data_IF_392641225227
#
_entry.id   IF_392641225227
#
_cell.length_a   1.000
_cell.length_b   1.000
_cell.length_c   1.000
_cell.angle_alpha   90.00
_cell.angle_beta   90.00
_cell.angle_gamma   90.00
#
_symmetry.space_group_name_H-M   'P 1'
#
loop_
_entity.id
_entity.type
_entity.pdbx_description
1 polymer ?
#
# COMPACT_ATOMS: atom_id res chain seq x y z
N UNK A 1 0.07 -23.45 -16.26
CA UNK A 1 1.29 -22.68 -15.89
C UNK A 1 0.61 -21.50 -15.15
N UNK A 2 1.01 -21.02 -14.07
CA UNK A 2 0.80 -20.06 -13.42
C UNK A 2 0.83 -18.69 -13.81
N UNK A 3 -0.14 -17.93 -13.76
CA UNK A 3 0.12 -16.23 -14.68
C UNK A 3 1.23 -15.78 -13.54
N UNK A 4 2.37 -15.43 -14.28
CA UNK A 4 3.52 -14.41 -13.16
C UNK A 4 2.98 -13.01 -13.49
N UNK A 5 2.99 -12.82 -12.43
CA UNK A 5 2.14 -11.17 -12.17
C UNK A 5 3.38 -10.38 -11.04
N UNK A 6 3.96 -9.27 -11.89
CA UNK A 6 5.42 -8.61 -10.63
C UNK A 6 4.67 -7.70 -10.19
N UNK A 7 4.88 -7.46 -8.94
CA UNK A 7 4.72 -6.31 -8.10
C UNK A 7 5.10 -5.13 -8.17
N UNK A 8 4.40 -3.84 -8.08
CA UNK A 8 5.22 -2.74 -7.84
C UNK A 8 4.81 -2.08 -6.19
N UNK A 9 5.66 -2.37 -5.38
CA UNK A 9 6.51 -1.20 -4.32
C UNK A 9 6.52 0.05 -4.78
N UNK A 10 5.26 0.74 -4.52
CA UNK A 10 5.13 2.32 -4.79
C UNK A 10 5.66 3.09 -3.26
N UNK A 11 7.08 4.14 -3.32
CA UNK A 11 7.33 4.92 -2.16
C UNK A 11 7.61 6.49 -2.71
N UNK A 12 6.50 6.82 -2.34
CA UNK A 12 6.55 8.71 -2.93
C UNK A 12 7.10 9.20 -2.09
N UNK A 13 8.40 10.12 -2.11
CA UNK A 13 8.48 11.15 -1.00
C UNK A 13 7.84 12.33 -0.49
N UNK A 14 6.84 12.68 -1.64
CA UNK A 14 6.75 13.85 -2.02
C UNK A 14 5.61 14.21 -0.89
N UNK A 15 5.10 13.80 -0.13
CA UNK A 15 4.12 14.03 0.81
C UNK A 15 5.32 14.37 2.40
N UNK A 16 6.26 13.87 2.35
CA UNK A 16 7.01 13.93 3.48
C UNK A 16 7.56 15.54 3.23
N UNK A 17 8.68 15.79 2.06
CA UNK A 17 9.18 16.49 1.61
C UNK A 17 8.28 17.64 1.73
N UNK A 18 6.72 17.89 0.78
CA UNK A 18 5.68 18.98 0.95
C UNK A 18 5.55 18.84 2.50
N UNK A 19 5.57 18.23 3.63
CA UNK A 19 5.04 18.50 5.41
C UNK A 19 6.44 19.15 5.70
N UNK A 20 7.64 18.97 4.99
CA UNK A 20 8.82 19.69 5.75
C UNK A 20 8.97 21.48 5.05
N UNK A 21 8.12 21.50 4.02
CA UNK A 21 8.08 22.53 3.72
C UNK A 21 7.10 23.64 3.94
N UNK A 22 6.11 23.12 4.67
CA UNK A 22 4.79 23.35 5.74
C UNK A 22 5.25 24.16 6.80
N UNK A 23 5.64 22.84 7.26
CA UNK A 23 6.16 22.83 8.88
C UNK A 23 7.96 23.94 9.12
N UNK A 24 8.30 24.46 8.57
CA UNK A 24 9.73 24.85 8.60
C UNK A 24 9.52 25.62 10.31
N UNK A 25 8.65 26.12 10.90
CA UNK A 25 8.91 26.45 11.79
C UNK A 25 8.70 25.40 13.07
N UNK A 26 8.36 24.44 12.87
CA UNK A 26 8.00 23.48 13.67
C UNK A 26 9.16 21.94 13.47
N UNK A 27 10.55 22.42 14.12
CA UNK A 27 12.00 21.74 13.53
C UNK A 27 11.71 20.33 14.34
N UNK A 28 10.84 19.68 15.29
CA UNK A 28 10.90 19.10 16.08
C UNK A 28 10.73 17.95 15.74
N UNK A 29 9.77 17.64 14.50
CA UNK A 29 9.37 16.35 13.46
C UNK A 29 10.13 16.18 12.36
N UNK A 30 10.25 16.68 11.56
CA UNK A 30 11.47 16.40 10.61
C UNK A 30 12.76 16.24 10.52
N UNK A 31 12.86 15.08 10.57
CA UNK A 31 14.15 14.57 10.84
C UNK A 31 14.33 14.42 9.33
N UNK A 32 15.59 13.97 8.69
CA UNK A 32 16.11 13.34 6.88
C UNK A 32 14.53 12.09 6.89
N UNK A 33 14.50 11.85 5.55
CA UNK A 33 13.49 10.83 4.91
C UNK A 33 13.66 9.69 5.70
N UNK A 34 12.52 8.86 6.63
CA UNK A 34 12.72 7.72 7.08
C UNK A 34 11.74 6.51 7.03
N UNK A 35 12.07 5.53 7.02
CA UNK A 35 10.80 4.34 7.27
C UNK A 35 10.95 4.07 8.55
N UNK A 36 9.98 4.10 9.60
CA UNK A 36 8.92 3.06 10.94
C UNK A 36 10.10 1.84 10.91
N UNK A 37 10.45 1.35 11.71
CA UNK A 37 10.56 -0.12 11.61
C UNK A 37 9.32 -0.74 11.71
N UNK A 38 8.10 -0.66 11.73
CA UNK A 38 7.22 -1.35 11.62
C UNK A 38 7.26 -1.40 9.66
N UNK A 39 7.33 -0.43 9.04
CA UNK A 39 6.92 -0.89 8.27
C UNK A 39 8.31 -0.83 7.26
N UNK A 40 9.57 -0.97 7.19
CA UNK A 40 10.44 -1.86 6.99
C UNK A 40 10.39 -2.96 7.09
N UNK A 41 9.76 -3.66 8.63
CA UNK A 41 9.59 -5.21 8.52
C UNK A 41 8.63 -5.34 7.78
N UNK A 42 7.49 -4.98 7.32
CA UNK A 42 6.54 -5.21 6.62
C UNK A 42 6.85 -5.34 5.10
N UNK A 43 7.55 -4.07 4.96
CA UNK A 43 8.31 -3.93 3.20
C UNK A 43 8.69 -5.32 3.21
N UNK A 44 9.79 -5.57 3.49
CA UNK A 44 10.80 -6.76 3.66
C UNK A 44 10.07 -7.93 3.17
N UNK A 45 9.05 -8.47 4.51
CA UNK A 45 8.02 -9.49 4.32
C UNK A 45 7.20 -9.54 2.91
N UNK A 46 6.51 -8.28 2.38
CA UNK A 46 5.84 -7.89 0.92
C UNK A 46 6.30 -8.44 -0.10
N UNK A 47 7.20 -8.04 0.01
CA UNK A 47 8.63 -8.46 -1.36
C UNK A 47 9.04 -9.97 -0.99
N UNK A 48 9.21 -10.39 0.24
CA UNK A 48 9.54 -11.42 -0.32
C UNK A 48 8.21 -12.78 -0.05
N UNK A 49 7.03 -12.21 0.16
CA UNK A 49 5.83 -12.80 0.25
C UNK A 49 5.44 -12.99 -1.09
N UNK A 50 5.05 -11.85 -1.86
CA UNK A 50 4.84 -11.87 -3.48
C UNK A 50 5.86 -12.50 -4.15
N UNK A 51 6.78 -12.48 -4.14
CA UNK A 51 8.40 -13.25 -4.77
C UNK A 51 8.02 -14.81 -4.75
N UNK A 52 7.45 -15.24 -3.81
CA UNK A 52 7.27 -16.44 -3.72
C UNK A 52 6.18 -17.28 -4.07
N UNK A 53 5.30 -16.08 -4.51
CA UNK A 53 3.58 -16.72 -4.48
C UNK A 53 3.40 -16.17 -6.39
N UNK A 54 3.97 -14.87 -6.52
CA UNK A 54 3.27 -14.84 -8.05
C UNK A 54 4.74 -13.91 -9.10
N UNK A 55 5.62 -13.72 -8.36
CA UNK A 55 6.78 -12.78 -9.28
C UNK A 55 7.61 -12.09 -8.68
N UNK A 56 8.54 -11.35 -9.42
CA UNK A 56 9.04 -10.18 -9.36
C UNK A 56 8.52 -8.78 -8.38
N UNK A 57 9.47 -8.70 -7.52
CA UNK A 57 9.29 -7.29 -7.27
C UNK A 57 9.89 -5.86 -7.27
N UNK A 58 9.72 -4.62 -8.02
CA UNK A 58 9.71 -3.78 -8.53
C UNK A 58 10.02 -2.74 -7.50
N UNK A 59 10.45 -1.59 -6.94
CA UNK A 59 10.23 -0.49 -6.61
C UNK A 59 10.02 0.75 -7.63
N UNK A 60 8.76 1.86 -7.54
CA UNK A 60 8.71 2.83 -8.24
C UNK A 60 8.68 3.73 -6.92
N UNK A 61 9.74 4.68 -7.45
CA UNK A 61 9.65 5.85 -5.84
C UNK A 61 10.54 6.84 -6.69
N UNK A 62 11.01 7.55 -5.86
CA UNK A 62 11.60 9.38 -6.17
C UNK A 62 13.16 8.71 -6.19
N UNK A 63 14.03 9.76 -6.55
CA UNK A 63 15.31 9.65 -6.30
C UNK A 63 15.96 10.27 -4.66
N UNK A 64 15.12 10.25 -3.97
CA UNK A 64 14.92 10.45 -2.08
C UNK A 64 14.86 9.42 -1.61
N UNK A 65 13.77 8.77 -2.30
CA UNK A 65 13.15 7.46 -2.06
C UNK A 65 14.43 6.24 -2.14
N UNK A 66 14.59 6.08 -4.11
CA UNK A 66 15.89 5.15 -4.08
C UNK A 66 17.30 5.54 -3.37
N UNK A 67 17.61 6.66 -2.86
CA UNK A 67 18.68 7.01 -2.45
C UNK A 67 18.59 5.82 -0.86
N UNK A 68 17.76 6.42 -0.14
CA UNK A 68 17.69 5.55 1.44
C UNK A 68 17.19 4.61 1.14
N UNK A 69 16.29 3.63 0.04
CA UNK A 69 16.28 2.24 -0.09
C UNK A 69 18.13 1.57 0.03
N UNK A 70 18.79 2.26 -0.91
CA UNK A 70 20.57 2.06 -1.42
C UNK A 70 21.23 2.60 0.43
N UNK A 71 20.97 3.45 0.87
CA UNK A 71 21.41 3.46 2.21
C UNK A 71 21.44 2.41 3.46
N UNK A 72 19.84 2.22 3.12
CA UNK A 72 19.44 1.08 4.22
C UNK A 72 19.60 -0.29 3.68
N UNK A 73 20.55 -0.72 2.64
CA UNK A 73 20.19 -1.65 1.59
C UNK A 73 18.85 -2.47 1.61
N UNK A 74 18.18 -1.87 1.30
CA UNK A 74 16.85 -2.40 1.18
C UNK A 74 16.52 -2.79 -0.47
N UNK A 75 17.28 -1.61 -1.47
CA UNK A 75 17.32 -1.99 -2.58
C UNK A 75 17.61 -3.71 -2.79
N UNK A 76 18.32 -4.24 -2.65
CA UNK A 76 18.76 -5.96 -3.06
C UNK A 76 16.98 -6.71 -2.22
N UNK A 77 16.14 -5.89 -2.47
CA UNK A 77 14.80 -6.61 -2.11
C UNK A 77 14.27 -6.65 -3.52
N UNK A 78 14.38 -5.37 -4.80
CA UNK A 78 14.05 -5.42 -5.55
C UNK A 78 14.78 -5.78 -7.23
N UNK A 79 13.81 -6.30 -8.02
CA UNK A 79 14.75 -6.94 -9.00
C UNK A 79 14.47 -5.91 -10.07
N UNK A 80 14.40 -4.51 -9.90
CA UNK A 80 14.31 -3.13 -10.38
C UNK A 80 14.30 -2.22 -9.66
N UNK A 81 14.69 -0.81 -9.29
CA UNK A 81 14.39 0.33 -9.13
C UNK A 81 13.80 1.83 -9.95
N UNK A 82 13.18 2.06 -9.89
CA UNK A 82 12.43 3.38 -11.12
C UNK A 82 12.37 4.63 -10.16
N UNK A 83 12.98 5.38 -10.37
CA UNK A 83 12.81 6.79 -10.04
C UNK A 83 11.53 7.42 -11.09
N UNK A 84 10.74 6.83 -11.44
CA UNK A 84 9.67 7.89 -12.24
C UNK A 84 9.16 8.55 -11.84
N UNK A 85 8.46 8.73 -10.53
CA UNK A 85 8.17 9.27 -9.35
C UNK A 85 7.99 10.89 -9.18
N UNK A 86 9.61 11.02 -9.55
CA UNK A 86 10.17 12.60 -9.80
C UNK A 86 9.37 13.38 -10.49
N UNK A 87 8.64 12.94 -11.50
CA UNK A 87 8.03 13.39 -12.31
C UNK A 87 6.46 14.07 -12.17
N UNK A 88 6.34 13.42 -10.78
CA UNK A 88 5.21 14.27 -10.16
C UNK A 88 5.71 15.54 -9.53
N UNK A 89 6.58 15.86 -9.53
CA UNK A 89 7.26 17.63 -9.07
C UNK A 89 6.65 18.03 -9.98
N UNK A 90 6.39 17.48 -11.49
CA UNK A 90 6.47 18.64 -12.65
C UNK A 90 4.84 18.45 -12.95
N UNK A 91 4.01 17.64 -12.17
CA UNK A 91 2.88 17.71 -11.68
C UNK A 91 1.71 18.84 -11.25
N UNK A 92 0.62 19.29 -11.11
CA UNK A 92 0.25 20.03 -10.52
C UNK A 92 -0.47 19.13 -9.44
N UNK A 93 0.01 18.68 -8.58
CA UNK A 93 -0.92 17.28 -7.40
C UNK A 93 -0.24 18.08 -6.28
N UNK A 94 -1.10 18.05 -5.19
CA UNK A 94 -1.01 18.43 -4.15
C UNK A 94 -0.47 17.18 -3.32
N UNK A 95 1.04 17.04 -2.64
CA UNK A 95 1.02 16.15 -1.96
C UNK A 95 0.52 15.67 -0.59
N UNK A 96 0.06 16.31 -0.13
CA UNK A 96 -0.44 16.38 1.48
C UNK A 96 -2.31 16.04 1.07
N UNK A 97 -2.87 16.51 0.26
CA UNK A 97 -4.25 15.93 -0.27
C UNK A 97 -4.04 14.60 -1.17
N UNK A 98 -3.01 14.15 -1.79
CA UNK A 98 -2.69 13.48 -2.45
C UNK A 98 -1.65 12.41 -2.10
N UNK A 99 -1.67 12.34 -1.13
CA UNK A 99 -0.12 10.95 -0.62
C UNK A 99 -0.34 9.92 -1.15
N UNK A 100 -0.82 9.34 -1.66
CA UNK A 100 -1.25 7.84 -3.01
C UNK A 100 -0.60 8.15 -3.98
N UNK A 101 -1.02 9.46 -4.64
CA UNK A 101 -0.44 10.08 -5.91
C UNK A 101 0.41 9.08 -6.77
N UNK A 102 1.53 8.48 -6.50
CA UNK A 102 2.46 7.32 -6.94
C UNK A 102 2.23 6.21 -7.18
N UNK A 103 1.00 5.81 -6.74
CA UNK A 103 0.33 4.59 -7.32
C UNK A 103 -0.70 4.53 -8.49
N UNK A 104 -1.10 5.84 -8.44
CA UNK A 104 -1.90 6.12 -9.97
C UNK A 104 -1.17 6.43 -11.11
N UNK A 105 0.26 7.19 -10.48
CA UNK A 105 1.41 7.40 -11.81
C UNK A 105 2.25 6.09 -11.75
N UNK A 106 2.42 5.14 -11.19
CA UNK A 106 2.72 4.04 -11.19
C UNK A 106 2.30 3.19 -12.00
N UNK A 107 0.74 2.94 -12.09
CA UNK A 107 -0.18 2.65 -13.02
C UNK A 107 -0.39 2.74 -13.96
N UNK A 108 -0.15 3.91 -14.69
CA UNK A 108 0.08 4.74 -15.83
C UNK A 108 1.42 4.44 -16.64
N UNK A 109 2.50 4.11 -16.09
CA UNK A 109 3.50 4.01 -16.59
C UNK A 109 3.87 2.34 -16.97
N UNK A 110 3.03 1.64 -16.40
CA UNK A 110 2.94 -0.09 -16.83
C UNK A 110 1.87 -0.47 -17.21
N UNK A 111 2.00 -1.53 -18.32
CA UNK A 111 1.07 -2.01 -19.28
C UNK A 111 0.79 -3.64 -18.28
N UNK A 112 -0.36 -3.87 -18.26
CA UNK A 112 -0.92 -5.17 -17.54
C UNK A 112 -0.32 -5.95 -18.16
N UNK A 113 -0.24 -7.57 -17.23
CA UNK A 113 -0.46 -7.87 -15.73
C UNK A 113 0.78 -7.14 -15.29
N UNK A 114 0.13 -6.70 -14.01
CA UNK A 114 1.10 -6.15 -12.77
C UNK A 114 0.23 -5.95 -11.32
N UNK A 115 1.03 -5.76 -10.02
CA UNK A 115 0.68 -5.64 -9.15
C UNK A 115 1.06 -4.04 -8.70
N UNK A 116 -0.04 -3.24 -8.21
CA UNK A 116 0.77 -2.62 -7.26
C UNK A 116 0.28 -3.01 -5.64
N UNK A 117 1.32 -2.98 -4.65
CA UNK A 117 1.11 -3.72 -3.37
C UNK A 117 1.51 -2.66 -2.23
N UNK A 118 1.29 -2.25 -1.17
CA UNK A 118 1.46 -1.48 -0.15
C UNK A 118 2.73 -1.79 0.41
N UNK A 119 3.31 -1.14 0.86
CA UNK A 119 4.97 -1.74 1.56
C UNK A 119 4.53 -1.88 3.01
N UNK A 120 3.45 -1.51 3.23
CA UNK A 120 2.71 -1.93 4.82
C UNK A 120 2.02 -3.36 4.75
N UNK A 121 1.77 -4.07 3.42
CA UNK A 121 0.73 -4.56 3.43
C UNK A 121 1.43 -5.98 3.07
N UNK A 122 1.68 -7.28 3.81
CA UNK A 122 2.18 -8.89 2.81
C UNK A 122 0.90 -9.74 2.50
N UNK A 123 0.52 -10.33 1.82
CA UNK A 123 0.38 -11.72 1.46
C UNK A 123 0.51 -13.00 2.43
N UNK A 124 -0.21 -13.61 3.18
CA UNK A 124 -0.08 -14.76 4.00
C UNK A 124 -0.72 -16.37 2.64
N UNK A 125 -1.13 -15.85 2.03
CA UNK A 125 -1.69 -16.62 0.89
C UNK A 125 -1.59 -16.16 -0.74
N UNK A 126 -1.13 -17.08 -1.62
CA UNK A 126 -1.48 -16.65 -3.15
C UNK A 126 -2.86 -16.01 -2.71
N UNK A 127 -2.89 -14.54 -4.07
CA UNK A 127 -4.09 -14.12 -4.61
C UNK A 127 -4.77 -15.13 -5.34
N UNK A 128 -5.92 -16.02 -5.17
CA UNK A 128 -6.16 -16.69 -6.23
C UNK A 128 -6.44 -16.66 -7.69
N UNK A 129 -6.77 -17.16 -8.62
CA UNK A 129 -7.54 -16.86 -9.85
C UNK A 129 -7.10 -15.57 -11.07
N UNK A 130 -5.94 -15.34 -10.79
CA UNK A 130 -5.43 -13.91 -11.32
C UNK A 130 -5.38 -14.71 -12.70
N UNK A 131 -5.51 -15.70 -13.27
CA UNK A 131 -5.25 -16.47 -14.68
C UNK A 131 -6.95 -16.22 -15.68
N UNK A 132 -8.12 -15.86 -14.72
CA UNK A 132 -9.28 -15.41 -15.54
C UNK A 132 -9.47 -13.99 -15.52
N UNK A 133 -8.56 -13.07 -15.42
CA UNK A 133 -8.40 -11.94 -15.86
C UNK A 133 -9.13 -10.78 -14.51
N UNK A 134 -9.64 -9.53 -15.29
CA UNK A 134 -10.45 -8.24 -14.21
C UNK A 134 -9.61 -8.21 -13.51
N UNK A 135 -9.91 -6.78 -11.91
CA UNK A 135 -9.27 -6.40 -11.41
C UNK A 135 -9.57 -6.91 -9.93
N UNK A 136 -8.45 -7.12 -9.69
CA UNK A 136 -8.13 -7.13 -8.16
C UNK A 136 -7.68 -6.72 -6.99
N UNK A 137 -7.99 -6.20 -5.97
CA UNK A 137 -7.95 -5.27 -4.71
C UNK A 137 -8.26 -6.05 -3.54
N UNK A 138 -7.83 -5.45 -2.29
CA UNK A 138 -7.43 -6.17 -1.05
C UNK A 138 -9.00 -6.61 -0.46
N UNK A 139 -10.20 -5.79 -0.67
CA UNK A 139 -11.48 -5.54 0.38
C UNK A 139 -12.21 -4.68 -0.16
N UNK A 140 -13.62 -4.62 0.12
CA UNK A 140 -14.25 -3.81 0.19
C UNK A 140 -14.52 -3.14 0.77
N UNK A 141 -15.04 -1.73 0.91
CA UNK A 141 -15.00 -0.90 2.29
C UNK A 141 -16.63 0.29 1.83
N UNK A 142 -17.77 0.32 3.08
CA UNK A 142 -18.68 1.23 2.90
C UNK A 142 -18.62 2.30 2.40
N UNK A 143 -19.57 3.07 1.63
CA UNK A 143 -19.24 4.28 1.09
C UNK A 143 -20.94 5.02 1.81
N UNK A 144 -20.77 5.86 1.74
CA UNK A 144 -21.97 7.06 2.38
C UNK A 144 -21.99 7.87 3.30
N UNK A 145 -19.96 7.82 3.67
CA UNK A 145 -20.14 8.53 5.01
C UNK A 145 -19.02 9.65 4.86
N UNK A 146 -18.24 10.08 5.83
CA UNK A 146 -17.03 10.58 5.88
C UNK A 146 -15.94 11.00 5.00
N UNK A 147 -15.37 9.49 4.67
CA UNK A 147 -14.54 8.68 4.16
C UNK A 147 -14.68 9.02 2.42
N UNK A 148 -15.70 8.17 2.26
CA UNK A 148 -16.42 7.99 1.18
C UNK A 148 -17.71 8.87 0.74
N UNK A 149 -17.89 10.54 0.93
CA UNK A 149 -19.56 10.67 0.29
C UNK A 149 -19.81 10.08 -0.54
N UNK A 150 -20.95 10.41 -1.12
CA UNK A 150 -21.70 10.74 -2.25
C UNK A 150 -20.97 11.56 -3.38
N UNK A 151 -21.15 10.81 -4.30
CA UNK A 151 -19.89 11.39 -5.59
C UNK A 151 -20.13 13.00 -5.60
N UNK A 152 -22.40 13.26 -5.59
CA UNK A 152 -22.29 14.73 -6.11
C UNK A 152 -21.36 15.63 -5.18
N UNK A 153 -21.33 14.83 -3.35
CA UNK A 153 -20.50 16.32 -2.42
C UNK A 153 -18.71 15.86 -2.85
N UNK A 154 -18.33 15.37 -3.55
CA UNK A 154 -16.87 15.16 -3.83
C UNK A 154 -16.36 16.57 -5.10
N UNK A 155 -15.84 16.99 -3.95
CA UNK A 155 -15.73 18.01 -5.09
C UNK A 155 -14.60 17.95 -6.25
N UNK A 156 -15.21 18.17 -7.51
CA UNK A 156 -14.69 17.97 -8.90
C UNK A 156 -14.36 19.61 -9.55
N UNK A 157 -13.22 20.02 -9.11
CA UNK A 157 -13.04 21.38 -9.44
C UNK A 157 -12.56 20.89 -11.02
N UNK A 158 -11.86 19.84 -11.38
CA UNK A 158 -11.23 19.22 -12.90
C UNK A 158 -12.19 19.55 -13.47
N UNK A 159 -13.75 19.15 -13.10
CA UNK A 159 -14.85 19.30 -14.68
C UNK A 159 -14.87 18.00 -15.16
N UNK A 160 -14.08 17.00 -14.39
CA UNK A 160 -14.21 15.49 -15.02
C UNK A 160 -15.81 14.97 -15.37
N UNK A 161 -15.92 14.88 -16.29
CA UNK A 161 -17.18 13.82 -16.40
C UNK A 161 -17.31 12.75 -16.00
N UNK A 162 -18.02 12.54 -14.60
CA UNK A 162 -18.04 11.55 -13.72
C UNK A 162 -19.21 10.67 -13.64
N UNK A 163 -20.27 10.85 -14.95
CA UNK A 163 -20.69 10.15 -15.82
C UNK A 163 -20.74 9.01 -16.82
N UNK A 164 -19.61 9.11 -16.86
CA UNK A 164 -19.10 8.37 -17.95
C UNK A 164 -18.60 7.03 -17.16
N UNK A 165 -18.30 6.99 -15.67
CA UNK A 165 -18.38 5.92 -14.79
C UNK A 165 -19.56 5.40 -14.26
N UNK A 166 -19.60 4.32 -13.73
CA UNK A 166 -20.66 3.82 -12.55
C UNK A 166 -20.33 3.51 -11.18
N UNK A 167 -20.57 4.51 -11.28
CA UNK A 167 -20.57 4.57 -8.83
C UNK A 167 -21.24 3.61 -8.06
N UNK A 168 -22.17 2.59 -8.62
CA UNK A 168 -23.04 1.78 -8.07
C UNK A 168 -22.01 0.87 -7.00
N UNK A 169 -20.78 0.50 -7.19
CA UNK A 169 -20.15 -0.41 -6.16
C UNK A 169 -19.44 0.20 -4.84
N UNK A 170 -19.22 0.04 -3.93
CA UNK A 170 -18.46 0.33 -3.18
C UNK A 170 -17.43 0.53 -2.92
N UNK A 171 -16.49 1.03 -2.35
CA UNK A 171 -14.82 1.30 -2.37
C UNK A 171 -13.88 0.25 -2.27
N UNK A 172 -13.20 0.70 -3.38
CA UNK A 172 -12.44 -0.90 -3.28
C UNK A 172 -10.79 -0.62 -2.57
N UNK A 173 -10.48 -1.20 -1.27
CA UNK A 173 -9.45 -0.77 -0.85
C UNK A 173 -8.19 -1.19 -2.09
N UNK A 174 -7.00 -0.69 -2.21
CA UNK A 174 -6.25 -0.26 -3.19
C UNK A 174 -4.96 -0.54 -2.30
N UNK A 175 -5.03 -1.41 -1.15
CA UNK A 175 -3.23 -2.13 -0.61
C UNK A 175 -2.87 -2.95 -1.10
N UNK A 176 -3.76 -3.71 -1.37
CA UNK A 176 -3.35 -4.75 -3.05
C UNK A 176 -4.35 -4.74 -4.35
N UNK A 177 -3.86 -4.02 -5.47
CA UNK A 177 -4.80 -3.79 -6.63
C UNK A 177 -3.76 -4.83 -7.71
N UNK A 178 -4.54 -5.79 -8.51
CA UNK A 178 -3.87 -6.32 -9.29
C UNK A 178 -4.73 -5.81 -10.46
N UNK A 179 -3.70 -5.37 -11.89
CA UNK A 179 -4.54 -5.08 -13.21
C UNK A 179 -4.41 -5.97 -13.88
N UNK A 180 -5.39 -6.76 -14.50
CA UNK A 180 -4.80 -7.81 -14.96
C UNK A 180 -5.56 -7.22 -16.99
N UNK A 181 -6.33 -6.43 -16.98
CA UNK A 181 -7.03 -5.89 -18.28
C UNK A 181 -6.38 -4.45 -18.15
N UNK A 182 -5.62 -4.41 -19.20
CA UNK A 182 -4.54 -2.99 -19.56
C UNK A 182 -5.67 -1.62 -20.09
N UNK A 183 -7.40 -1.85 -20.88
CA UNK A 183 -7.64 -1.11 -21.23
C UNK A 183 -8.50 -0.01 -19.67
N UNK A 184 -9.04 -1.33 -18.53
CA UNK A 184 -9.05 -0.79 -17.63
C UNK A 184 -7.98 0.09 -16.87
N UNK A 185 -6.51 -0.39 -16.60
CA UNK A 185 -5.67 0.17 -16.39
C UNK A 185 -5.43 1.61 -17.06
N UNK A 186 -5.59 1.63 -17.87
CA UNK A 186 -4.96 3.04 -18.81
C UNK A 186 -6.17 3.86 -18.52
N UNK A 187 -7.44 3.37 -18.49
CA UNK A 187 -8.46 4.52 -18.36
C UNK A 187 -8.86 4.90 -16.64
N UNK A 188 -8.56 4.08 -15.69
CA UNK A 188 -8.27 4.29 -14.34
C UNK A 188 -7.07 5.55 -14.21
N UNK A 189 -5.92 5.00 -14.36
CA UNK A 189 -4.99 5.70 -14.40
C UNK A 189 -5.04 6.99 -14.86
N UNK A 190 -5.52 7.48 -16.21
CA UNK A 190 -5.98 8.76 -16.47
C UNK A 190 -6.75 9.62 -15.66
N UNK A 191 -7.98 8.60 -15.38
CA UNK A 191 -9.15 9.35 -14.71
C UNK A 191 -8.53 9.50 -13.40
N UNK A 192 -8.15 9.10 -12.76
CA UNK A 192 -7.44 9.32 -11.08
C UNK A 192 -6.18 10.61 -11.22
N UNK A 193 -5.48 10.22 -12.40
CA UNK A 193 -4.02 11.23 -12.82
C UNK A 193 -5.08 12.95 -13.09
N UNK A 194 -6.32 12.71 -13.97
CA UNK A 194 -6.75 13.75 -14.18
C UNK A 194 -7.68 14.40 -13.03
N UNK A 195 -8.21 13.47 -12.19
CA UNK A 195 -8.45 13.84 -10.48
C UNK A 195 -7.82 14.84 -9.57
N UNK A 196 -6.56 14.10 -10.01
CA UNK A 196 -5.97 14.67 -8.93
C UNK A 196 -5.21 16.18 -9.52
N UNK A 197 -4.54 15.94 -10.53
CA UNK A 197 -4.60 17.36 -11.05
C UNK A 197 -5.05 18.59 -11.33
N UNK A 198 -6.50 18.51 -11.40
CA UNK A 198 -7.54 19.40 -11.74
C UNK A 198 -8.29 19.83 -10.30
N UNK A 199 -7.76 18.88 -9.13
CA UNK A 199 -8.38 19.89 -7.61
C UNK A 199 -7.13 19.62 -6.74
N UNK A 200 -6.09 20.38 -7.17
CA UNK A 200 -4.74 20.60 -6.33
C UNK A 200 -5.32 21.69 -5.58
N UNK A 201 -5.80 22.95 -5.95
CA UNK A 201 -6.66 23.99 -4.96
C UNK A 201 -7.00 23.40 -3.75
N UNK A 202 -7.00 24.61 -2.63
CA UNK A 202 -7.54 24.39 -1.52
C UNK A 202 -9.25 24.32 -1.50
N UNK A 203 -9.90 23.11 -0.57
CA UNK A 203 -11.21 22.89 -0.19
C UNK A 203 -11.07 22.77 1.29
N UNK A 204 -12.52 22.86 1.72
CA UNK A 204 -12.60 22.61 2.77
C UNK A 204 -13.11 21.03 3.46
N UNK A 205 -12.92 19.85 1.76
CA UNK A 205 -13.16 18.40 2.53
C UNK A 205 -11.80 17.97 2.72
N UNK A 206 -12.09 17.13 3.65
CA UNK A 206 -10.90 16.68 4.07
C UNK A 206 -9.72 15.56 2.98
N UNK A 207 -8.84 15.27 3.78
CA UNK A 207 -7.43 15.14 2.01
C UNK A 207 -7.93 14.19 1.85
N UNK A 208 -8.36 13.16 3.15
CA UNK A 208 -8.84 11.58 2.69
C UNK A 208 -9.24 11.21 1.53
N UNK A 209 -10.75 12.16 1.78
CA UNK A 209 -11.46 12.17 0.74
C UNK A 209 -11.29 12.15 -0.73
N UNK A 210 -10.58 13.03 -0.67
CA UNK A 210 -9.84 13.30 -2.47
C UNK A 210 -9.11 12.18 -2.64
N UNK A 211 -8.21 11.39 -2.00
CA UNK A 211 -7.04 10.95 -1.92
C UNK A 211 -7.91 9.36 -2.36
N UNK A 212 -9.10 9.06 -1.35
CA UNK A 212 -9.99 7.68 -1.63
C UNK A 212 -10.65 7.93 -2.79
N UNK A 213 -11.18 8.77 -3.07
CA UNK A 213 -12.15 9.31 -4.32
C UNK A 213 -11.30 9.13 -5.56
N UNK A 214 -9.91 9.46 -5.73
CA UNK A 214 -9.08 9.35 -6.44
C UNK A 214 -8.70 7.94 -7.26
N UNK A 215 -8.10 7.66 -5.76
CA UNK A 215 -7.96 5.83 -5.68
C UNK A 215 -8.62 4.89 -6.17
N UNK A 216 -9.58 4.70 -4.76
CA UNK A 216 -10.30 3.99 -4.35
C UNK A 216 -11.87 3.67 -4.95
N UNK A 217 -12.42 4.94 -5.46
CA UNK A 217 -13.21 4.87 -5.74
C UNK A 217 -13.54 4.76 -7.77
N UNK A 218 -12.28 5.48 -8.52
CA UNK A 218 -12.50 5.65 -9.71
C UNK A 218 -12.10 4.65 -10.26
N UNK A 219 -11.27 3.71 -9.64
CA UNK A 219 -10.96 2.46 -9.95
C UNK A 219 -11.68 1.51 -10.35
N UNK A 220 -12.59 0.70 -8.66
CA UNK A 220 -14.22 0.08 -9.46
C UNK A 220 -14.85 0.66 -10.11
N UNK A 221 -15.47 2.15 -10.90
CA UNK A 221 -16.17 2.23 -11.20
C UNK A 221 -16.02 2.62 -12.41
N UNK A 222 -14.48 2.95 -13.15
CA UNK A 222 -13.43 2.55 -14.45
C UNK A 222 -14.08 1.18 -14.39
N UNK A 223 -13.55 -0.15 -13.28
CA UNK A 223 -13.45 -1.64 -14.37
C UNK A 223 -15.29 -2.13 -14.52
N UNK A 224 -16.29 -1.32 -13.63
CA UNK A 224 -17.70 -1.83 -13.80
C UNK A 224 -18.59 -0.88 -14.84
N UNK A 225 -17.36 0.21 -15.30
CA UNK A 225 -18.03 0.92 -16.19
C UNK A 225 -17.79 -0.13 -17.93
N UNK A 226 -16.38 -0.49 -17.60
CA UNK A 226 -15.95 -1.32 -18.74
C UNK A 226 -16.30 -2.83 -18.72
N UNK A 227 -16.83 -3.21 -17.89
CA UNK A 227 -17.55 -4.55 -17.79
C UNK A 227 -16.15 -5.83 -17.41
N UNK A 228 -15.49 -4.82 -16.50
CA UNK A 228 -13.85 -5.44 -16.22
C UNK A 228 -14.74 -6.54 -15.07
N UNK A 229 -14.24 -7.61 -14.60
CA UNK A 229 -14.91 -8.24 -13.20
C UNK A 229 -13.78 -7.80 -12.15
N UNK A 230 -14.90 -7.47 -10.81
CA UNK A 230 -14.34 -6.92 -9.79
C UNK A 230 -14.25 -8.05 -8.87
N UNK A 231 -12.83 -8.05 -8.07
CA UNK A 231 -12.66 -9.15 -7.04
C UNK A 231 -12.23 -9.23 -6.19
N UNK A 232 -12.53 -8.98 -4.87
CA UNK A 232 -11.70 -9.10 -3.90
C UNK A 232 -10.88 -10.16 -3.49
N UNK A 233 -9.46 -9.41 -2.76
CA UNK A 233 -9.03 -10.90 -1.92
C UNK A 233 -9.29 -11.23 -0.88
N UNK A 234 -10.35 -10.80 0.41
CA UNK A 234 -10.98 -11.01 0.85
C UNK A 234 -12.54 -10.48 0.50
N UNK A 235 -13.35 -11.33 0.82
CA UNK A 235 -15.05 -11.21 -0.01
C UNK A 235 -15.63 -10.41 2.01
N UNK A 236 -14.30 -10.20 2.69
CA UNK A 236 -14.53 -9.40 4.11
C UNK A 236 -15.04 -8.05 3.92
N UNK A 237 -15.93 -7.48 4.33
CA UNK A 237 -16.25 -5.98 4.20
C UNK A 237 -15.81 -5.17 5.28
N UNK A 238 -15.00 -3.86 5.16
CA UNK A 238 -14.74 -3.10 6.28
C UNK A 238 -15.80 -1.81 6.27
N UNK A 239 -16.38 -1.61 7.19
CA UNK A 239 -17.69 -0.94 7.68
C UNK A 239 -16.41 0.43 8.16
N UNK A 240 -16.68 1.59 7.52
CA UNK A 240 -15.74 2.25 8.00
C UNK A 240 -15.92 3.22 8.62
N UNK A 241 -17.52 3.19 9.34
CA UNK A 241 -17.83 4.29 10.33
C UNK A 241 -17.99 3.59 11.92
N UNK A 242 -17.79 2.26 11.64
CA UNK A 242 -17.58 1.32 13.23
C UNK A 242 -15.69 1.34 12.83
N UNK A 243 -15.46 1.22 12.23
CA UNK A 243 -13.69 0.80 12.10
C UNK A 243 -13.65 -0.86 12.46
N UNK A 244 -14.54 -1.44 11.93
CA UNK A 244 -14.63 -3.22 11.94
C UNK A 244 -15.29 -3.38 10.76
N UNK A 245 -14.87 -5.15 10.95
CA UNK A 245 -14.70 -6.36 9.38
C UNK A 245 -16.31 -6.67 9.97
N UNK A 246 -16.83 -6.90 8.90
CA UNK A 246 -18.59 -7.27 8.82
C UNK A 246 -18.52 -9.24 9.02
N UNK A 247 -17.28 -9.48 9.70
CA UNK A 247 -17.34 -10.91 10.01
C UNK A 247 -15.81 -11.30 10.66
N UNK A 248 -15.53 -12.72 10.44
CA UNK A 248 -14.44 -12.74 11.41
C UNK A 248 -13.33 -12.45 10.80
N UNK A 249 -11.76 -12.60 11.04
CA UNK A 249 -10.57 -11.78 10.43
C UNK A 249 -10.23 -12.39 9.22
N UNK A 250 -9.22 -11.70 8.83
CA UNK A 250 -8.78 -11.69 7.34
C UNK A 250 -7.75 -12.35 7.33
N UNK A 251 -7.06 -12.17 8.49
CA UNK A 251 -5.89 -12.81 8.98
C UNK A 251 -4.82 -14.00 8.02
N UNK A 252 -5.94 -14.75 7.75
CA UNK A 252 -5.14 -15.85 6.97
C UNK A 252 -5.03 -15.11 5.55
N UNK A 253 -5.25 -14.26 4.92
CA UNK A 253 -5.39 -13.89 3.52
C UNK A 253 -3.95 -13.00 3.67
N UNK A 254 -3.82 -11.88 4.33
CA UNK A 254 -2.70 -10.86 4.64
C UNK A 254 -2.79 -10.41 5.87
N UNK A 255 -1.08 -9.73 5.93
CA UNK A 255 -1.88 -8.77 6.88
C UNK A 255 -1.28 -7.13 6.59
N UNK A 256 -2.19 -6.57 7.15
CA UNK A 256 -1.96 -5.47 6.63
C UNK A 256 -1.96 -4.26 7.93
N UNK A 257 -0.92 -2.98 8.12
CA UNK A 257 0.02 -2.22 8.87
C UNK A 257 -1.32 -1.13 9.19
N UNK A 258 -1.63 -0.62 8.33
CA UNK A 258 -2.38 0.48 8.37
C UNK A 258 -3.15 0.85 9.63
N UNK A 259 -4.47 -0.15 10.13
CA UNK A 259 -4.92 0.38 11.26
C UNK A 259 -3.98 0.49 12.31
N UNK A 260 -2.61 -0.52 12.85
CA UNK A 260 -1.81 -0.07 13.75
C UNK A 260 -1.02 0.61 13.40
N UNK A 261 -0.73 1.79 12.59
CA UNK A 261 0.17 2.77 12.75
C UNK A 261 -0.65 3.47 13.28
N UNK A 262 -1.75 4.30 13.42
CA UNK A 262 -2.22 4.98 14.55
C UNK A 262 -1.52 4.51 16.34
N UNK A 263 -2.42 3.50 15.95
CA UNK A 263 -2.18 3.01 17.58
C UNK A 263 -0.66 2.80 17.98
N UNK A 264 0.49 2.87 17.06
CA UNK A 264 1.54 2.36 17.36
C UNK A 264 2.07 3.71 17.54
N UNK A 265 1.46 4.83 16.98
CA UNK A 265 2.17 6.25 17.12
C UNK A 265 1.39 6.68 18.85
N UNK A 266 0.46 6.33 18.95
CA UNK A 266 -0.53 6.60 20.52
C UNK A 266 0.38 6.09 21.14
N UNK A 267 0.28 4.66 21.19
CA UNK A 267 0.80 4.02 22.18
C UNK A 267 2.42 3.39 21.84
N UNK A 268 3.97 3.91 22.14
CA UNK A 268 4.77 3.46 21.52
C UNK A 268 5.63 2.19 22.28
N UNK A 269 4.82 1.99 23.53
CA UNK A 269 5.28 0.93 24.62
C UNK A 269 4.80 -0.57 23.87
N UNK A 270 4.04 -0.30 23.02
CA UNK A 270 3.58 -1.58 21.93
C UNK A 270 3.92 -2.12 20.98
N UNK A 271 5.37 -1.24 20.36
CA UNK A 271 6.07 -1.26 19.37
C UNK A 271 6.86 -2.17 19.61
N UNK A 272 7.87 -2.92 20.53
CA UNK A 272 8.63 -4.46 20.93
C UNK A 272 7.58 -5.57 20.52
N UNK A 273 6.14 -4.93 21.19
CA UNK A 273 5.41 -6.84 21.04
C UNK A 273 4.77 -6.93 19.57
N UNK A 274 4.74 -5.50 18.71
CA UNK A 274 4.23 -6.00 18.03
C UNK A 274 5.48 -5.96 16.30
N UNK A 275 6.44 -5.48 16.74
CA UNK A 275 7.74 -5.83 16.05
C UNK A 275 8.20 -7.06 16.08
N UNK A 276 7.96 -7.70 17.38
CA UNK A 276 8.09 -9.39 17.44
C UNK A 276 6.97 -10.12 16.82
N UNK A 277 5.75 -9.59 17.18
CA UNK A 277 4.92 -10.45 15.97
C UNK A 277 5.05 -10.26 14.47
N UNK A 278 5.86 -9.53 14.29
CA UNK A 278 5.92 -9.22 12.58
C UNK A 278 7.45 -9.79 12.03
N UNK A 279 8.72 -10.01 13.19
CA UNK A 279 9.54 -10.78 12.70
C UNK A 279 9.17 -12.14 12.89
N UNK A 280 8.34 -12.54 14.01
CA UNK A 280 8.16 -14.30 14.06
C UNK A 280 7.71 -14.68 12.70
N UNK A 281 6.61 -14.13 12.23
CA UNK A 281 5.85 -14.25 11.02
C UNK A 281 7.25 -14.46 9.90
N UNK A 282 7.78 -13.29 9.69
CA UNK A 282 8.95 -12.85 8.50
C UNK A 282 9.44 -14.41 8.60
N UNK A 283 10.59 -14.10 10.05
CA UNK A 283 11.48 -15.32 10.05
C UNK A 283 11.03 -16.76 10.04
N UNK A 284 9.90 -17.06 10.17
CA UNK A 284 9.34 -18.47 9.99
C UNK A 284 9.18 -18.25 8.71
N UNK A 285 8.70 -17.76 8.13
CA UNK A 285 7.98 -18.33 6.50
C UNK A 285 9.43 -18.03 5.69
N UNK A 286 10.35 -17.00 5.64
CA UNK A 286 11.65 -16.57 5.31
C UNK A 286 12.88 -16.79 5.75
N UNK A 287 13.02 -17.79 6.34
CA UNK A 287 14.65 -17.51 7.43
C UNK A 287 15.73 -17.07 7.10
N UNK A 288 16.05 -17.37 5.48
CA UNK A 288 17.38 -16.50 5.21
C UNK A 288 17.25 -14.67 5.54
N UNK A 289 16.01 -13.85 5.36
CA UNK A 289 15.88 -12.59 5.69
C UNK A 289 16.74 -12.14 6.87
N UNK A 290 16.64 -13.24 8.07
CA UNK A 290 17.22 -12.55 8.80
C UNK A 290 19.04 -11.74 8.93
N UNK A 291 19.29 -12.12 7.84
CA UNK A 291 21.07 -11.29 8.24
C UNK A 291 20.60 -10.37 6.92
N UNK A 292 19.51 -10.13 6.33
CA UNK A 292 19.46 -9.35 5.11
C UNK A 292 19.08 -7.82 6.97
N UNK A 293 17.80 -8.44 7.37
CA UNK A 293 17.28 -7.38 8.89
C UNK A 293 18.52 -6.60 10.09
N UNK A 294 19.36 -7.71 9.42
CA UNK A 294 20.52 -7.21 10.85
C UNK A 294 21.81 -6.66 9.97
N UNK A 295 21.62 -6.48 9.05
CA UNK A 295 22.56 -5.38 7.97
C UNK A 295 21.52 -3.82 7.84
N UNK A 296 20.46 -3.76 7.59
CA UNK A 296 19.27 -2.57 7.44
C UNK A 296 19.66 -1.87 8.76
N UNK A 297 20.73 -0.67 9.05
CA UNK A 297 20.94 0.28 9.57
C UNK A 297 19.68 1.04 9.92
N UNK A 298 18.57 1.04 9.71
CA UNK A 298 17.22 1.60 10.83
C UNK A 298 16.65 0.66 11.43
N UNK A 299 16.74 -0.76 10.94
CA UNK A 299 16.43 -1.47 12.33
C UNK A 299 17.67 -2.15 13.48
N UNK A 300 18.49 -0.79 13.52
CA UNK A 300 19.79 -1.65 14.79
C UNK A 300 19.07 -1.32 15.86
N UNK A 301 17.56 -0.53 16.29
CA UNK A 301 16.91 -0.49 17.67
C UNK A 301 16.73 -2.08 18.31
N UNK A 302 15.78 -2.72 16.66
CA UNK A 302 15.39 -4.01 16.72
C UNK A 302 16.48 -5.51 16.78
N UNK A 303 17.58 -4.91 16.54
CA UNK A 303 18.77 -5.72 16.08
C UNK A 303 18.67 -7.18 17.02
N UNK A 304 18.54 -7.04 19.01
CA UNK A 304 18.95 -7.97 19.53
C UNK A 304 17.50 -8.50 19.94
N UNK A 305 15.79 -8.09 18.74
CA UNK A 305 14.87 -8.75 19.23
C UNK A 305 14.70 -10.05 17.68
N UNK A 306 15.73 -9.42 16.66
CA UNK A 306 15.94 -10.39 15.42
C UNK A 306 16.81 -11.25 15.87
N UNK A 307 17.53 -11.45 16.92
CA UNK A 307 18.43 -12.39 17.15
C UNK A 307 17.60 -13.22 17.84
N UNK A 308 16.64 -12.24 19.06
CA UNK A 308 16.26 -13.39 20.15
C UNK A 308 15.29 -14.40 19.42
N UNK A 309 14.32 -13.79 18.15
CA UNK A 309 13.06 -14.31 17.66
C UNK A 309 13.86 -15.20 16.80
N UNK A 310 14.97 -15.53 16.12
CA UNK A 310 15.95 -15.98 15.33
C UNK A 310 16.23 -18.00 16.17
N UNK A 311 16.44 -17.36 17.81
CA UNK A 311 16.74 -18.47 18.67
C UNK A 311 15.63 -19.20 18.92
N UNK A 312 14.38 -18.51 19.34
CA UNK A 312 13.28 -19.30 19.58
C UNK A 312 12.59 -19.73 19.17
N UNK A 313 12.79 -19.22 17.05
CA UNK A 313 12.10 -20.52 16.34
C UNK A 313 12.87 -21.59 16.10
N UNK A 314 14.53 -21.18 16.42
CA UNK A 314 15.31 -22.40 16.04
C UNK A 314 14.77 -23.70 17.23
N UNK A 315 14.22 -23.02 18.28
CA UNK A 315 14.22 -24.06 19.46
C UNK A 315 12.98 -24.34 19.64
N UNK A 316 12.04 -23.93 19.33
CA UNK A 316 10.67 -24.23 19.39
C UNK A 316 9.54 -23.84 18.08
N UNK A 317 9.95 -23.47 17.28
CA UNK A 317 8.85 -22.89 16.29
C UNK A 317 7.81 -21.80 16.24
N UNK A 318 7.02 -21.56 16.38
CA UNK A 318 6.56 -20.16 15.85
C UNK A 318 5.19 -20.41 17.21
N UNK A 319 5.35 -19.14 18.14
CA UNK A 319 4.52 -19.15 18.94
C UNK A 319 3.28 -18.51 19.06
N UNK A 320 2.82 -17.43 18.30
CA UNK A 320 1.70 -17.11 17.97
C UNK A 320 1.22 -17.19 16.26
N UNK A 321 1.83 -17.79 15.53
CA UNK A 321 1.46 -18.06 14.31
C UNK A 321 0.45 -19.77 14.07
N UNK A 322 0.57 -20.97 14.96
CA UNK A 322 -0.48 -21.69 15.18
C UNK A 322 -1.50 -21.73 15.63
N UNK A 323 -1.91 -20.01 15.95
CA UNK A 323 -3.33 -19.95 16.05
C UNK A 323 -4.21 -19.40 15.40
N UNK A 324 -3.53 -19.16 14.03
CA UNK A 324 -4.40 -18.68 13.20
C UNK A 324 -4.58 -19.58 11.64
N UNK A 325 -3.92 -20.49 11.95
CA UNK A 325 -4.67 -21.75 10.91
C UNK A 325 -5.70 -22.89 11.48
N UNK A 326 -6.75 -22.54 10.25
CA UNK A 326 -8.24 -23.23 10.68
C UNK A 326 -7.73 -25.07 10.47
#
# INVERSE_FOLDING_TARGET
VSLTVPALHVNWTGPHRAGLRRHRDRVLENGPYGMPVEEILTCVHSAHAWRAFHGGVELVTDELGASYAAAQGLDALYDRIDTALDALDALDVDPLFYFAAGKSYAARLRAAPFAVVDTDLYLRRPVDGLERGGFVFAHWESVGNAVYPPVPEVPNQAGLDLSRWTFDTPAANMAVSVFLDDRHRAEYAEASMAFMTGNAGPSDTAPIVRQTFAEQRIAPAVARSLGVDLRPVTERFWIVETEEWDGPSYADRFHHTWNQKRLLRQFPELRPAYWRYLLEDLLWRFPGTGDLLLSVPALKECADLVRAVRRDLAAHGPSLIERSTP
#
